data_IF_008097614283
#
_entry.id   IF_008097614283
#
_cell.length_a   1.000
_cell.length_b   1.000
_cell.length_c   1.000
_cell.angle_alpha   90.00
_cell.angle_beta   90.00
_cell.angle_gamma   90.00
#
_symmetry.space_group_name_H-M   'P 1'
#
loop_
_entity.id
_entity.type
_entity.pdbx_description
1 polymer ?
#
# COMPACT_ATOMS: atom_id res chain seq x y z
N UNK A 1 0.75 -31.77 -10.78
CA UNK A 1 0.04 -31.22 -9.73
C UNK A 1 -0.89 -31.28 -9.11
N UNK A 2 -1.42 -31.43 -7.95
CA UNK A 2 -3.10 -31.28 -7.42
C UNK A 2 -2.93 -29.90 -7.35
N UNK A 3 -4.87 -30.02 -6.95
CA UNK A 3 -5.32 -28.48 -6.66
C UNK A 3 -5.11 -28.19 -5.29
N UNK A 4 -5.01 -29.66 -4.37
CA UNK A 4 -4.44 -29.12 -3.06
C UNK A 4 -2.69 -28.13 -2.83
N UNK A 5 -2.15 -28.94 -3.57
CA UNK A 5 -0.61 -28.61 -3.77
C UNK A 5 -0.73 -27.38 -4.45
N UNK A 6 -1.21 -27.09 -5.33
CA UNK A 6 -1.21 -25.63 -6.07
C UNK A 6 -1.57 -24.86 -5.34
N UNK A 7 -2.81 -25.02 -4.60
CA UNK A 7 -2.96 -24.14 -3.41
C UNK A 7 -2.07 -23.78 -2.06
N UNK A 8 -1.67 -24.75 -2.31
CA UNK A 8 -1.05 -24.57 -0.44
C UNK A 8 0.79 -23.62 -1.28
N UNK A 9 0.57 -24.04 -2.45
CA UNK A 9 2.01 -23.67 -3.35
C UNK A 9 1.95 -22.10 -3.64
N UNK A 10 0.90 -21.49 -3.92
CA UNK A 10 0.28 -20.80 -4.27
C UNK A 10 0.41 -19.44 -3.21
N UNK A 11 -0.14 -20.07 -2.00
CA UNK A 11 -0.30 -19.42 -0.74
C UNK A 11 1.18 -18.78 -0.42
N UNK A 12 1.84 -20.05 -0.46
CA UNK A 12 3.25 -19.66 0.24
C UNK A 12 3.96 -18.82 -0.96
N UNK A 13 4.25 -18.99 -2.13
CA UNK A 13 4.37 -17.68 -2.72
C UNK A 13 3.57 -16.18 -2.52
N UNK A 14 2.39 -16.07 -2.78
CA UNK A 14 1.96 -14.65 -2.15
C UNK A 14 2.54 -13.91 -1.05
N UNK A 15 2.21 -15.12 0.14
CA UNK A 15 3.10 -15.15 1.35
C UNK A 15 4.41 -14.45 1.02
N UNK A 16 5.40 -14.89 0.85
CA UNK A 16 6.91 -14.86 0.79
C UNK A 16 7.01 -13.51 -0.37
N UNK A 17 6.08 -13.30 -1.69
CA UNK A 17 6.14 -11.97 -2.58
C UNK A 17 5.77 -10.79 -1.39
N UNK A 18 4.66 -11.10 -0.75
CA UNK A 18 4.05 -9.84 0.34
C UNK A 18 5.34 -9.39 0.94
N UNK A 19 5.98 -10.39 1.80
CA UNK A 19 6.86 -10.26 3.00
C UNK A 19 8.21 -9.06 1.95
N UNK A 20 8.47 -9.99 1.01
CA UNK A 20 9.72 -8.58 0.16
C UNK A 20 8.80 -7.58 -0.34
N UNK A 21 7.84 -7.35 -0.92
CA UNK A 21 7.20 -6.25 -1.21
C UNK A 21 7.14 -5.35 0.23
N UNK A 22 6.74 -5.76 1.30
CA UNK A 22 6.50 -4.94 2.70
C UNK A 22 7.85 -4.76 2.91
N UNK A 23 8.97 -5.62 2.93
CA UNK A 23 10.60 -4.77 3.23
C UNK A 23 11.16 -3.79 1.89
N UNK A 24 10.89 -4.23 0.91
CA UNK A 24 10.88 -3.37 -0.44
C UNK A 24 10.45 -1.63 -0.54
N UNK A 25 9.16 -1.50 0.18
CA UNK A 25 8.84 -0.74 -0.20
C UNK A 25 8.44 0.46 1.02
N UNK A 26 8.08 -0.46 2.11
CA UNK A 26 7.94 -0.15 3.41
C UNK A 26 9.34 0.13 4.41
N UNK A 27 10.14 -0.77 4.73
CA UNK A 27 11.13 -0.60 5.29
C UNK A 27 12.37 0.06 4.84
N UNK A 28 12.06 -0.18 3.17
CA UNK A 28 13.85 -0.12 2.67
C UNK A 28 14.44 -0.71 2.98
N UNK A 29 14.23 -2.07 3.00
CA UNK A 29 15.53 -2.83 3.88
C UNK A 29 15.23 -4.36 3.26
N UNK A 30 15.47 -4.50 1.66
CA UNK A 30 15.39 -5.46 0.38
C UNK A 30 16.11 -6.30 0.88
N UNK A 31 15.68 -7.83 1.02
CA UNK A 31 16.20 -9.13 1.16
C UNK A 31 16.67 -9.94 0.38
N UNK A 32 16.64 -9.56 -0.82
CA UNK A 32 16.57 -10.53 -2.05
C UNK A 32 16.76 -9.51 -3.15
N UNK A 33 17.55 -9.93 -4.25
CA UNK A 33 17.68 -8.91 -5.59
C UNK A 33 16.56 -8.94 -6.46
N UNK A 34 16.34 -8.03 -7.19
CA UNK A 34 15.06 -8.10 -8.32
C UNK A 34 14.93 -9.06 -8.86
N UNK A 35 16.27 -9.73 -9.19
CA UNK A 35 16.18 -10.79 -10.55
C UNK A 35 15.40 -11.88 -9.90
N UNK A 36 15.89 -12.59 -8.25
CA UNK A 36 15.21 -12.88 -7.79
C UNK A 36 13.75 -13.06 -7.25
N UNK A 37 13.09 -11.58 -7.07
CA UNK A 37 12.13 -11.47 -6.85
C UNK A 37 10.92 -11.54 -8.07
N UNK A 38 11.82 -11.75 -8.91
CA UNK A 38 10.98 -11.58 -10.92
C UNK A 38 10.74 -13.02 -11.01
N UNK A 39 11.80 -14.21 -10.49
CA UNK A 39 11.85 -15.13 -10.84
C UNK A 39 10.45 -15.83 -10.12
N UNK A 40 10.11 -15.52 -8.64
CA UNK A 40 9.20 -15.95 -7.56
C UNK A 40 7.97 -15.48 -8.51
N UNK A 41 7.90 -14.35 -8.48
CA UNK A 41 6.62 -13.86 -8.96
C UNK A 41 6.11 -14.55 -10.93
N UNK A 42 7.01 -14.73 -11.59
CA UNK A 42 6.92 -15.55 -13.11
C UNK A 42 6.48 -16.81 -12.26
N UNK A 43 7.01 -17.37 -11.31
CA UNK A 43 6.22 -18.80 -10.55
C UNK A 43 5.10 -18.72 -10.13
N UNK A 44 4.75 -17.44 -9.52
CA UNK A 44 3.61 -17.20 -9.25
C UNK A 44 2.39 -17.25 -10.08
N UNK A 45 2.69 -16.36 -10.90
CA UNK A 45 2.14 -16.05 -12.15
C UNK A 45 1.55 -17.40 -13.21
N UNK A 46 3.01 -17.98 -13.31
CA UNK A 46 2.63 -19.26 -13.78
C UNK A 46 1.56 -20.23 -13.34
N UNK A 47 1.32 -20.13 -11.98
CA UNK A 47 0.81 -21.48 -11.27
C UNK A 47 -1.32 -21.11 -11.14
N UNK A 48 -0.55 -19.23 -11.21
CA UNK A 48 -2.61 -18.81 -11.20
C UNK A 48 -3.02 -18.87 -12.77
N UNK A 49 -2.00 -18.63 -13.65
CA UNK A 49 -2.91 -18.70 -15.06
C UNK A 49 -2.75 -20.58 -14.97
N UNK A 50 -2.47 -21.87 -15.06
CA UNK A 50 -2.81 -22.85 -14.35
C UNK A 50 -4.27 -23.39 -13.83
N UNK A 51 -3.90 -22.37 -12.56
CA UNK A 51 -5.10 -22.65 -11.63
C UNK A 51 -6.11 -21.28 -11.61
N UNK A 52 -6.72 -20.60 -12.76
CA UNK A 52 -7.05 -19.14 -12.38
C UNK A 52 -8.85 -19.07 -11.07
N UNK A 53 -9.04 -20.07 -10.92
CA UNK A 53 -10.11 -20.59 -9.39
C UNK A 53 -9.56 -20.21 -8.14
N UNK A 54 -7.90 -20.53 -7.90
CA UNK A 54 -7.35 -20.22 -6.55
C UNK A 54 -6.40 -19.27 -6.65
N UNK A 55 -6.44 -17.57 -7.81
CA UNK A 55 -6.27 -16.64 -7.32
C UNK A 55 -6.05 -16.03 -6.07
N UNK A 56 -5.27 -15.39 -5.49
CA UNK A 56 -5.75 -14.64 -4.08
C UNK A 56 -6.13 -12.97 -4.35
N UNK A 57 -6.97 -12.49 -3.72
CA UNK A 57 -7.32 -11.09 -4.14
C UNK A 57 -6.04 -10.25 -3.56
N UNK A 58 -5.30 -10.63 -2.77
CA UNK A 58 -3.71 -9.83 -2.34
C UNK A 58 -2.91 -9.74 -3.20
N UNK A 59 -2.82 -11.10 -4.00
CA UNK A 59 -1.75 -11.82 -4.96
C UNK A 59 -1.36 -10.39 -5.49
N UNK A 60 0.04 -10.48 -5.63
CA UNK A 60 1.30 -9.33 -5.94
C UNK A 60 0.79 -9.35 -7.37
N UNK A 61 0.41 -10.14 -8.32
CA UNK A 61 0.71 -10.65 -9.27
C UNK A 61 -0.74 -9.60 -9.67
N UNK A 62 -1.71 -9.43 -9.04
CA UNK A 62 -2.60 -8.68 -9.54
C UNK A 62 -2.79 -7.11 -8.98
N UNK A 63 -1.35 -6.80 -8.53
CA UNK A 63 -1.02 -5.48 -8.23
C UNK A 63 -0.98 -4.12 -9.34
N UNK A 64 -0.82 -4.85 -10.79
CA UNK A 64 -0.06 -4.34 -11.88
C UNK A 64 -1.29 -3.85 -12.27
N UNK A 65 -1.47 -2.77 -12.21
CA UNK A 65 -2.80 -1.96 -12.70
C UNK A 65 -2.78 -2.27 -14.13
N UNK A 66 -3.52 -3.18 -14.75
CA UNK A 66 -3.32 -3.42 -15.84
C UNK A 66 -4.48 -2.69 -16.76
N UNK A 67 -5.90 -2.37 -15.95
CA UNK A 67 -6.73 -1.74 -16.62
C UNK A 67 -6.18 -0.05 -16.47
N UNK A 68 -6.11 0.31 -17.66
CA UNK A 68 -6.80 1.63 -18.10
C UNK A 68 -8.31 2.10 -17.90
N UNK A 69 -8.89 1.96 -17.01
CA UNK A 69 -10.14 2.18 -16.18
C UNK A 69 -10.39 3.96 -16.57
N UNK A 70 -10.21 4.47 -17.35
CA UNK A 70 -10.69 5.91 -17.23
C UNK A 70 -11.98 6.29 -16.60
N UNK A 71 -12.41 5.48 -15.92
CA UNK A 71 -13.88 5.41 -15.22
C UNK A 71 -13.53 5.27 -13.34
N UNK A 72 -12.72 6.28 -12.95
CA UNK A 72 -12.80 6.17 -11.46
C UNK A 72 -14.34 6.66 -11.03
N UNK A 73 -15.45 5.86 -10.05
CA UNK A 73 -16.48 6.16 -9.44
C UNK A 73 -16.47 6.82 -8.54
N UNK A 74 -16.72 8.12 -8.27
CA UNK A 74 -16.48 8.85 -7.43
C UNK A 74 -17.52 8.85 -6.46
N UNK A 75 -16.76 8.62 -5.02
CA UNK A 75 -16.88 7.89 -3.91
C UNK A 75 -17.07 9.26 -2.90
N UNK A 76 -18.43 9.72 -2.06
CA UNK A 76 -18.23 10.92 -1.84
C UNK A 76 -18.13 10.07 -0.17
N UNK A 77 -16.96 10.78 0.77
CA UNK A 77 -16.26 10.98 1.35
C UNK A 77 -17.25 11.74 2.83
N UNK A 78 -17.81 10.43 4.00
CA UNK A 78 -18.58 10.89 5.11
C UNK A 78 -18.41 11.76 5.42
N UNK A 79 -17.37 11.99 5.63
CA UNK A 79 -16.46 13.78 6.05
C UNK A 79 -15.52 14.64 5.71
N UNK A 80 -15.93 16.02 5.82
CA UNK A 80 -14.99 16.89 4.85
C UNK A 80 -13.63 16.43 5.14
N UNK A 81 -13.19 16.23 4.10
CA UNK A 81 -11.61 15.93 3.93
C UNK A 81 -11.02 17.59 4.32
N UNK A 82 -10.85 18.17 5.81
CA UNK A 82 -10.30 18.95 5.74
C UNK A 82 -8.59 19.67 5.27
N UNK A 83 -8.55 20.94 4.53
CA UNK A 83 -7.13 20.94 4.28
C UNK A 83 -6.09 22.05 5.54
N UNK A 84 -4.94 21.76 5.80
CA UNK A 84 -4.23 22.47 6.58
C UNK A 84 -4.22 24.14 6.24
N UNK A 85 -4.15 25.08 6.88
CA UNK A 85 -3.86 26.62 6.48
C UNK A 85 -2.59 26.32 6.07
N UNK A 86 -2.24 27.04 5.64
CA UNK A 86 -0.88 27.27 4.66
C UNK A 86 0.05 28.76 5.82
N UNK A 87 1.32 28.56 5.90
CA UNK A 87 2.55 29.81 6.16
C UNK A 87 3.41 29.73 5.78
N UNK A 88 3.76 30.84 5.51
CA UNK A 88 4.56 31.44 4.41
C UNK A 88 5.98 32.47 5.32
N UNK A 89 5.77 32.58 6.46
CA UNK A 89 6.46 33.63 6.93
C UNK A 89 6.63 32.52 8.40
N UNK A 90 7.76 32.97 9.73
CA UNK A 90 7.84 33.14 10.79
C UNK A 90 6.94 34.14 11.67
N UNK A 91 6.59 34.75 11.42
CA UNK A 91 5.43 35.76 12.03
C UNK A 91 4.13 34.83 12.08
N UNK A 92 3.79 34.52 11.13
CA UNK A 92 2.62 33.99 10.45
C UNK A 92 2.10 32.51 11.52
N UNK A 93 3.58 31.79 11.71
CA UNK A 93 3.75 30.53 12.61
C UNK A 93 3.23 31.18 13.95
N UNK A 94 3.84 32.50 14.41
CA UNK A 94 4.00 33.05 15.66
C UNK A 94 2.35 33.16 16.02
N UNK A 95 2.10 33.79 15.39
CA UNK A 95 0.36 34.31 15.21
C UNK A 95 -0.25 32.72 15.44
N UNK A 96 0.15 31.91 14.73
CA UNK A 96 -1.09 30.37 14.84
C UNK A 96 -0.49 30.26 16.61
N UNK A 97 0.29 30.09 17.03
CA UNK A 97 0.72 29.64 18.18
C UNK A 97 -0.03 30.93 19.00
N UNK A 98 -0.06 32.26 19.19
CA UNK A 98 -1.00 32.55 20.16
C UNK A 98 -2.35 32.43 19.99
N UNK A 99 -2.47 32.43 18.87
CA UNK A 99 -4.15 31.48 18.74
C UNK A 99 -4.82 30.42 19.04
N UNK A 100 -3.58 29.15 19.17
CA UNK A 100 -3.99 28.11 19.93
C UNK A 100 -3.66 28.32 21.44
N UNK A 101 -2.88 28.69 21.92
CA UNK A 101 -2.18 29.19 23.25
C UNK A 101 -3.68 29.88 24.05
N UNK A 102 -4.01 30.77 22.92
CA UNK A 102 -5.10 31.87 23.64
C UNK A 102 -6.93 30.82 24.01
N UNK A 103 -6.64 29.72 23.12
CA UNK A 103 -7.68 29.02 22.86
C UNK A 103 -7.73 27.63 23.95
N UNK A 104 -6.63 27.23 24.08
CA UNK A 104 -6.34 25.91 25.16
C UNK A 104 -5.74 26.47 26.25
N UNK A 105 -5.32 27.87 26.50
CA UNK A 105 -4.32 27.98 28.08
C UNK A 105 -2.60 27.35 27.76
N UNK A 106 -1.95 27.99 28.19
CA UNK A 106 -0.18 27.82 28.46
C UNK A 106 0.15 26.32 29.00
N UNK A 107 -1.17 25.59 29.70
CA UNK A 107 -1.13 24.46 30.28
C UNK A 107 -0.90 22.94 29.69
N UNK A 108 -1.27 22.98 28.65
CA UNK A 108 -1.60 22.06 27.46
C UNK A 108 -0.49 21.27 27.04
N UNK A 109 0.39 20.28 27.66
CA UNK A 109 1.27 19.42 27.24
C UNK A 109 0.89 18.28 25.91
#
# INVERSE_FOLDING_TARGET
>A
MEKSDALQKIRELTRELNEHNYRYYVLNDPIIDDTRYDLLLKQLEALENDWPGLVQPDSPTQRVGSDLTKEFTTVIHKYPMLSLSNTYSEGELRDFDKRVRKTTGDGVE
#
